data_IF_593712433337
#
_entry.id   IF_593712433337
#
_cell.length_a   1.000
_cell.length_b   1.000
_cell.length_c   1.000
_cell.angle_alpha   90.00
_cell.angle_beta   90.00
_cell.angle_gamma   90.00
#
_symmetry.space_group_name_H-M   'P 1'
#
loop_
_entity.id
_entity.type
_entity.pdbx_description
1 polymer ?
#
# COMPACT_ATOMS: atom_id res chain seq x y z
N UNK A 1 37.32 0.76 6.77
CA UNK A 1 37.52 -0.66 6.76
C UNK A 1 36.22 -1.33 6.56
N UNK A 2 36.27 -2.27 5.14
CA UNK A 2 35.18 -3.26 4.77
C UNK A 2 34.25 -3.46 5.70
N UNK A 3 34.42 -3.61 6.72
CA UNK A 3 33.08 -4.14 8.21
C UNK A 3 32.81 -2.63 8.76
N UNK A 4 33.20 -1.79 8.75
CA UNK A 4 32.84 -0.31 8.96
C UNK A 4 31.89 -0.09 8.21
N UNK A 5 32.13 -0.53 7.08
CA UNK A 5 30.99 0.09 5.55
C UNK A 5 29.76 -0.62 5.85
N UNK A 6 30.01 -1.96 6.16
CA UNK A 6 28.79 -2.44 6.43
C UNK A 6 27.81 -2.30 6.88
N UNK A 7 29.17 -1.92 8.66
CA UNK A 7 27.62 -1.75 9.96
C UNK A 7 27.10 -0.45 9.78
N UNK A 8 27.49 0.56 9.17
CA UNK A 8 27.23 1.45 8.22
C UNK A 8 26.18 1.84 7.50
N UNK A 9 25.99 0.91 6.49
CA UNK A 9 25.04 0.44 5.45
C UNK A 9 23.34 -0.31 6.17
N UNK A 10 24.09 -0.80 7.27
CA UNK A 10 23.04 -1.58 7.71
C UNK A 10 22.15 -0.48 8.74
N UNK A 11 23.04 -0.18 9.33
CA UNK A 11 22.41 1.67 10.12
C UNK A 11 21.94 2.52 9.96
N UNK A 12 22.21 2.56 8.52
CA UNK A 12 21.51 3.81 7.59
C UNK A 12 20.56 3.35 6.67
N UNK A 13 20.22 1.98 6.68
CA UNK A 13 19.37 1.22 5.68
C UNK A 13 19.32 1.58 4.45
N UNK A 14 20.67 1.58 3.88
CA UNK A 14 21.40 2.29 2.35
C UNK A 14 21.71 0.62 1.70
N UNK A 15 20.69 -0.02 1.05
CA UNK A 15 20.82 -0.82 0.18
C UNK A 15 22.11 -0.95 -1.07
N UNK A 16 22.19 0.24 -1.40
CA UNK A 16 23.70 0.76 -2.47
C UNK A 16 24.52 0.46 -1.90
N UNK A 17 24.52 1.15 -0.13
CA UNK A 17 26.12 1.42 0.41
C UNK A 17 26.24 -0.04 0.98
N UNK A 18 25.68 -0.66 1.26
CA UNK A 18 25.60 -2.12 1.68
C UNK A 18 26.17 -3.24 0.69
N UNK A 19 25.62 -2.97 -0.97
CA UNK A 19 25.53 -3.61 -1.38
C UNK A 19 27.67 -3.70 -2.10
N UNK A 20 27.71 -2.58 -2.00
CA UNK A 20 29.22 -1.70 -2.24
C UNK A 20 30.12 -2.23 -1.36
N UNK A 21 29.77 -2.47 -0.05
CA UNK A 21 30.55 -2.95 1.53
C UNK A 21 30.63 -4.25 0.96
N UNK A 22 29.46 -5.33 0.94
CA UNK A 22 29.55 -6.28 0.98
C UNK A 22 30.31 -7.11 -0.42
N UNK A 23 30.44 -6.27 -1.53
CA UNK A 23 31.64 -6.91 -2.56
C UNK A 23 32.90 -6.26 -2.20
N UNK A 24 33.34 -5.64 -1.31
CA UNK A 24 34.26 -5.23 -1.02
C UNK A 24 34.41 -6.15 0.37
N UNK A 25 33.98 -6.64 1.05
CA UNK A 25 34.23 -7.35 2.11
C UNK A 25 34.56 -8.97 1.20
N UNK A 26 33.87 -9.10 0.33
CA UNK A 26 34.28 -10.58 -0.29
C UNK A 26 36.29 -10.59 -0.47
N UNK A 27 36.52 -9.93 -0.99
CA UNK A 27 37.91 -9.57 -0.81
C UNK A 27 38.88 -9.50 0.00
N UNK A 28 37.98 -9.31 1.30
CA UNK A 28 39.20 -8.58 2.26
C UNK A 28 38.51 -9.74 3.59
N UNK A 29 38.77 -11.47 3.90
CA UNK A 29 38.78 -11.40 5.08
C UNK A 29 37.61 -11.04 5.62
N UNK A 30 36.80 -11.29 6.06
CA UNK A 30 35.63 -10.21 6.62
C UNK A 30 34.94 -11.78 7.50
N UNK A 31 34.63 -11.74 8.51
CA UNK A 31 33.87 -13.15 9.46
C UNK A 31 32.76 -12.88 8.44
N UNK A 32 32.58 -14.39 8.41
CA UNK A 32 31.49 -14.85 7.27
C UNK A 32 30.06 -15.01 8.28
N UNK A 33 29.94 -14.39 9.22
CA UNK A 33 28.91 -14.09 10.65
C UNK A 33 28.50 -12.52 9.98
N UNK A 34 29.14 -11.72 9.75
CA UNK A 34 28.72 -10.28 9.71
C UNK A 34 28.32 -9.77 7.82
N UNK A 35 28.78 -11.08 7.27
CA UNK A 35 28.78 -11.07 5.64
C UNK A 35 27.36 -11.76 5.62
N UNK A 36 26.82 -13.01 6.67
CA UNK A 36 25.67 -13.12 6.06
C UNK A 36 24.64 -12.34 7.12
N UNK A 37 24.76 -11.42 8.11
CA UNK A 37 23.89 -10.81 8.37
C UNK A 37 23.47 -9.77 7.68
N UNK A 38 24.57 -8.97 6.96
CA UNK A 38 24.63 -8.07 6.25
C UNK A 38 23.76 -8.43 4.69
N UNK A 39 24.09 -9.50 4.55
CA UNK A 39 23.09 -10.34 3.09
C UNK A 39 21.11 -10.22 3.24
N UNK A 40 21.34 -10.78 4.99
CA UNK A 40 19.89 -10.95 5.26
C UNK A 40 19.23 -9.41 5.39
N UNK A 41 20.45 -8.50 5.47
CA UNK A 41 19.81 -7.69 5.90
C UNK A 41 19.18 -6.80 4.91
N UNK A 42 20.26 -6.57 3.52
CA UNK A 42 19.79 -6.22 1.99
C UNK A 42 18.99 -7.29 1.42
N UNK A 43 18.62 -8.35 1.75
CA UNK A 43 17.46 -9.35 1.51
C UNK A 43 16.07 -8.77 1.79
N UNK A 44 16.24 -8.00 3.00
CA UNK A 44 14.96 -7.86 3.77
C UNK A 44 14.81 -6.33 2.84
N UNK A 45 15.63 -5.70 3.10
CA UNK A 45 15.60 -4.23 2.45
C UNK A 45 14.61 -4.29 0.83
N UNK A 46 15.44 -4.97 0.31
CA UNK A 46 14.87 -5.46 -1.50
C UNK A 46 13.74 -5.56 -1.47
N UNK A 47 13.07 -6.87 -0.48
CA UNK A 47 11.76 -7.22 -0.45
C UNK A 47 10.77 -6.44 0.41
N UNK A 48 10.81 -5.25 1.38
CA UNK A 48 10.32 -4.05 1.79
C UNK A 48 10.58 -2.97 0.50
N UNK A 49 11.66 -2.19 -0.24
CA UNK A 49 11.22 -2.17 -1.62
C UNK A 49 10.47 -2.69 -2.96
N UNK A 50 10.29 -3.78 -2.43
CA UNK A 50 9.84 -4.74 -3.78
C UNK A 50 8.31 -4.61 -3.78
N UNK A 51 7.89 -5.07 -2.36
CA UNK A 51 6.42 -4.16 -1.83
C UNK A 51 6.18 -3.04 -1.64
N UNK A 52 6.32 -1.86 -1.22
CA UNK A 52 6.27 -0.64 -1.35
C UNK A 52 5.96 -0.52 -2.99
N UNK A 53 7.10 -0.88 -3.24
CA UNK A 53 6.34 -0.60 -5.43
C UNK A 53 5.42 -1.23 -5.84
N UNK A 54 5.02 -2.20 -5.81
CA UNK A 54 3.98 -3.39 -5.65
C UNK A 54 3.05 -2.41 -4.96
N UNK A 55 2.82 -1.57 -4.03
CA UNK A 55 1.73 -1.01 -3.19
C UNK A 55 1.42 -0.09 -4.02
N UNK A 56 2.40 0.46 -4.13
CA UNK A 56 2.28 2.16 -5.38
C UNK A 56 1.18 1.54 -6.42
N UNK A 57 1.88 0.31 -7.23
CA UNK A 57 1.24 -0.22 -8.71
C UNK A 57 -0.24 -0.24 -8.36
N UNK A 58 -0.66 -1.16 -7.45
CA UNK A 58 -2.07 -1.48 -7.07
C UNK A 58 -2.94 -0.35 -6.82
N UNK A 59 -2.11 0.78 -6.16
CA UNK A 59 -2.93 2.26 -6.23
C UNK A 59 -3.38 2.68 -6.85
N UNK A 60 -2.25 2.43 -7.82
CA UNK A 60 -2.46 3.24 -9.46
C UNK A 60 -3.48 2.56 -9.71
N UNK A 61 -3.79 1.17 -10.07
CA UNK A 61 -4.52 0.22 -10.75
C UNK A 61 -6.31 1.21 -10.65
N UNK A 62 -6.51 1.31 -9.03
CA UNK A 62 -7.80 1.74 -8.25
C UNK A 62 -8.41 0.52 -8.66
N UNK A 63 -8.25 -0.45 -8.60
CA UNK A 63 -8.36 -2.18 -8.08
C UNK A 63 -8.51 -2.75 -6.40
N UNK A 64 -9.78 -2.29 -5.75
CA UNK A 64 -9.42 -2.55 -4.09
C UNK A 64 -9.25 -4.14 -3.65
N UNK A 65 -9.12 -4.44 -4.62
CA UNK A 65 -8.56 -6.11 -4.30
C UNK A 65 -7.37 -6.34 -4.34
N UNK A 66 -6.50 -5.65 -5.84
CA UNK A 66 -5.54 -5.67 -5.86
C UNK A 66 -4.42 -5.00 -4.82
N UNK A 67 -5.58 -3.63 -4.12
CA UNK A 67 -4.25 -2.50 -3.45
C UNK A 67 -4.62 -3.51 -2.23
N UNK A 68 -5.85 -4.65 -1.40
CA UNK A 68 -5.84 -5.21 -1.14
C UNK A 68 -4.62 -6.30 -0.53
N UNK A 69 -4.39 -7.22 -1.26
CA UNK A 69 -3.41 -8.21 -1.57
C UNK A 69 -2.40 -7.65 -1.35
N UNK A 70 -1.73 -6.41 -2.14
CA UNK A 70 -0.61 -5.70 -1.93
C UNK A 70 -0.08 -5.35 0.15
N UNK A 71 -1.27 -4.79 0.52
CA UNK A 71 -1.29 -3.88 1.66
C UNK A 71 -0.78 -5.51 2.19
N UNK A 72 -1.65 -6.54 2.36
CA UNK A 72 -1.36 -7.97 3.07
C UNK A 72 0.29 -8.33 2.93
N UNK A 73 0.72 -8.34 2.28
CA UNK A 73 2.37 -8.63 1.42
C UNK A 73 3.10 -7.43 1.93
N UNK A 74 3.00 -6.33 1.99
CA UNK A 74 3.68 -5.43 2.62
C UNK A 74 4.08 -5.35 4.24
N UNK A 75 2.74 -5.70 4.79
CA UNK A 75 2.66 -5.69 5.98
C UNK A 75 3.23 -6.81 6.61
N UNK A 76 3.47 -8.03 5.51
CA UNK A 76 4.48 -9.06 6.05
C UNK A 76 5.81 -8.60 5.95
N UNK A 77 6.03 -8.31 4.87
CA UNK A 77 7.27 -7.45 4.31
C UNK A 77 7.66 -6.40 5.18
N UNK A 78 6.60 -5.98 5.93
CA UNK A 78 7.68 -4.99 7.53
C UNK A 78 7.67 -3.48 6.78
N UNK A 79 6.77 -3.32 5.95
CA UNK A 79 7.14 -1.68 5.21
C UNK A 79 6.57 -1.49 6.20
N UNK A 80 7.26 0.20 6.22
CA UNK A 80 6.70 1.09 6.69
C UNK A 80 5.38 1.39 7.06
N UNK A 81 4.96 2.06 8.53
CA UNK A 81 3.41 2.27 8.80
C UNK A 81 2.79 3.87 8.00
N UNK A 82 3.82 4.39 7.43
CA UNK A 82 3.45 5.50 6.11
C UNK A 82 3.14 5.11 5.27
N UNK A 83 3.78 4.36 4.30
CA UNK A 83 3.07 3.96 2.78
C UNK A 83 2.20 2.75 3.22
N UNK A 84 1.84 1.76 4.62
CA UNK A 84 0.66 1.34 4.43
C UNK A 84 -0.39 2.03 4.92
N UNK A 85 -0.25 3.11 5.53
CA UNK A 85 -1.62 4.43 6.10
C UNK A 85 -1.86 4.98 4.57
N UNK A 86 -0.43 5.69 3.74
CA UNK A 86 -1.04 5.76 2.74
C UNK A 86 -1.96 4.81 1.69
N UNK A 87 -1.64 3.62 1.48
CA UNK A 87 -2.43 3.02 0.91
C UNK A 87 -3.88 2.10 1.54
N UNK A 88 -3.78 2.52 2.74
CA UNK A 88 -4.64 2.18 3.11
C UNK A 88 -6.05 3.29 2.96
N UNK A 89 -5.37 4.52 2.90
CA UNK A 89 -6.06 5.72 2.47
C UNK A 89 -6.55 5.81 0.84
N UNK A 90 -5.71 5.37 0.33
CA UNK A 90 -5.88 5.01 -1.12
C UNK A 90 -7.20 4.24 -1.13
N UNK A 91 -7.25 2.90 -0.26
CA UNK A 91 -8.80 2.29 -0.71
C UNK A 91 -9.37 2.23 0.13
N UNK A 92 -9.31 3.50 0.93
CA UNK A 92 -10.92 3.69 1.40
C UNK A 92 -11.44 4.87 0.37
N UNK A 93 -10.30 5.64 -0.17
CA UNK A 93 -11.11 7.02 -1.80
C UNK A 93 -11.37 5.79 -2.76
N UNK A 94 -10.81 4.44 -3.25
CA UNK A 94 -11.84 3.59 -3.88
C UNK A 94 -12.74 2.97 -3.53
N UNK A 95 -12.93 2.44 -2.57
CA UNK A 95 -14.04 2.62 -1.93
C UNK A 95 -15.43 3.55 -1.93
N UNK A 96 -15.14 4.31 -1.53
CA UNK A 96 -15.94 6.08 -1.51
C UNK A 96 -16.41 5.89 -2.99
N UNK A 97 -15.84 5.98 -4.22
CA UNK A 97 -15.76 6.51 -5.41
C UNK A 97 -16.66 4.66 -6.03
N UNK A 98 -16.26 3.68 -5.96
CA UNK A 98 -16.78 2.96 -6.14
C UNK A 98 -18.64 2.82 -5.60
N UNK A 99 -18.77 3.19 -4.17
CA UNK A 99 -19.80 3.76 -3.88
C UNK A 99 -20.82 4.42 -4.48
N UNK A 100 -19.98 5.41 -4.60
CA UNK A 100 -21.42 6.73 -5.24
C UNK A 100 -21.22 6.14 -7.06
N UNK A 101 -20.34 5.71 -7.49
CA UNK A 101 -20.60 5.19 -9.06
C UNK A 101 -21.83 4.20 -8.85
N UNK A 102 -21.64 2.99 -8.33
CA UNK A 102 -23.02 2.47 -8.19
C UNK A 102 -24.27 3.01 -7.50
N UNK A 103 -24.28 3.89 -6.77
CA UNK A 103 -25.32 4.86 -6.48
C UNK A 103 -25.49 5.60 -7.75
N UNK A 104 -24.80 6.26 -8.52
CA UNK A 104 -25.69 6.81 -9.81
C UNK A 104 -26.15 5.74 -10.46
N UNK A 105 -25.25 5.01 -11.06
CA UNK A 105 -25.71 3.64 -12.01
C UNK A 105 -27.06 3.12 -11.65
N UNK A 106 -27.39 2.81 -10.29
CA UNK A 106 -29.01 2.55 -9.81
C UNK A 106 -29.68 3.91 -9.87
N UNK A 107 -29.78 5.15 -9.96
CA UNK A 107 -30.16 5.96 -10.10
C UNK A 107 -30.53 6.25 -11.86
N UNK A 108 -30.18 6.08 -12.45
CA UNK A 108 -29.94 6.73 -13.85
C UNK A 108 -30.55 5.28 -14.43
N UNK A 109 -30.77 3.52 -13.52
CA UNK A 109 -31.42 3.20 -14.16
C UNK A 109 -32.95 3.00 -13.78
N UNK A 110 -33.05 3.95 -12.82
CA UNK A 110 -34.48 4.02 -12.34
C UNK A 110 -34.68 2.58 -11.55
N UNK A 111 -34.28 2.19 -10.78
CA UNK A 111 -33.77 0.83 -9.77
C UNK A 111 -33.91 1.97 -8.51
N UNK A 112 -35.05 2.12 -7.76
CA UNK A 112 -35.58 2.60 -6.57
C UNK A 112 -34.49 1.52 -5.30
N UNK A 113 -34.86 0.53 -5.37
CA UNK A 113 -34.66 -0.77 -4.40
C UNK A 113 -33.15 -0.68 -4.52
N UNK A 114 -31.89 -1.05 -5.66
CA UNK A 114 -30.59 -0.82 -5.57
C UNK A 114 -30.15 0.81 -6.00
N UNK A 115 -30.89 1.64 -5.88
CA UNK A 115 -30.58 2.87 -5.52
C UNK A 115 -30.81 3.10 -3.88
N UNK A 116 -31.60 2.50 -3.02
CA UNK A 116 -31.72 2.70 -1.63
C UNK A 116 -30.76 1.92 -0.62
N UNK A 117 -30.23 0.97 -1.64
CA UNK A 117 -29.30 0.13 -0.89
C UNK A 117 -27.98 0.32 -1.50
N UNK A 118 -27.77 1.37 -2.64
CA UNK A 118 -26.50 2.51 -3.23
C UNK A 118 -26.13 3.12 -1.73
N UNK A 119 -27.39 3.74 -1.59
CA UNK A 119 -26.77 4.82 -0.59
C UNK A 119 -26.56 4.46 0.92
N UNK A 120 -27.36 3.47 0.92
CA UNK A 120 -26.47 3.14 2.52
C UNK A 120 -25.32 2.21 2.55
N UNK A 121 -25.15 1.79 1.46
CA UNK A 121 -23.27 1.33 1.26
C UNK A 121 -22.38 2.73 1.08
N UNK A 122 -22.99 3.78 0.60
CA UNK A 122 -22.28 4.84 0.21
C UNK A 122 -22.19 5.54 1.42
N UNK A 123 -22.93 5.65 2.74
CA UNK A 123 -22.73 6.30 4.00
C UNK A 123 -22.10 5.24 4.39
N UNK A 124 -22.13 4.08 4.53
CA UNK A 124 -21.48 3.26 5.08
C UNK A 124 -19.46 3.23 4.94
N UNK A 125 -19.54 3.54 3.22
CA UNK A 125 -17.88 3.67 2.56
C UNK A 125 -17.13 5.15 2.85
N UNK A 126 -18.27 6.30 3.59
CA UNK A 126 -18.00 7.23 4.11
C UNK A 126 -17.86 8.29 2.62
N UNK A 127 -18.87 8.16 2.27
CA UNK A 127 -19.93 9.24 1.03
C UNK A 127 -20.20 10.53 1.77
N UNK A 128 -19.60 11.84 1.09
CA UNK A 128 -19.86 13.18 2.17
C UNK A 128 -21.68 13.35 2.44
N UNK A 129 -21.67 13.81 3.84
CA UNK A 129 -22.78 14.05 3.91
C UNK A 129 -23.92 14.86 2.90
N UNK A 130 -23.35 15.55 2.12
CA UNK A 130 -24.12 16.61 0.88
C UNK A 130 -24.41 15.58 -0.43
N UNK A 131 -23.56 14.73 -0.19
CA UNK A 131 -23.77 13.91 -1.50
C UNK A 131 -24.65 12.77 -1.17
N UNK A 132 -25.19 12.38 0.32
CA UNK A 132 -26.07 12.25 0.54
C UNK A 132 -27.28 11.90 0.78
N UNK A 133 -27.23 13.61 1.39
CA UNK A 133 -28.70 14.45 1.04
C UNK A 133 -28.99 14.65 -0.24
N UNK A 134 -28.22 14.90 -1.65
CA UNK A 134 -28.72 15.02 -2.72
C UNK A 134 -29.54 13.74 -3.18
N UNK A 135 -28.82 12.72 -2.85
CA UNK A 135 -29.22 11.02 -3.11
C UNK A 135 -30.63 11.07 -2.49
N UNK A 136 -30.95 11.34 -1.35
CA UNK A 136 -32.04 10.93 -0.25
C UNK A 136 -33.21 12.20 -1.00
N UNK A 137 -33.13 13.21 -1.35
CA UNK A 137 -33.78 13.99 -2.08
C UNK A 137 -34.63 13.40 -3.03
N UNK A 138 -33.54 12.63 -3.94
CA UNK A 138 -33.97 12.11 -5.18
C UNK A 138 -34.47 10.58 -5.10
N UNK A 139 -34.56 9.98 -4.16
CA UNK A 139 -35.86 9.05 -3.61
C UNK A 139 -37.54 9.70 -3.85
N UNK A 140 -37.42 10.51 -3.17
CA UNK A 140 -38.58 11.47 -2.94
C UNK A 140 -39.54 12.38 -4.26
N UNK A 141 -38.82 11.99 -5.53
CA UNK A 141 -39.16 12.39 -6.63
C UNK A 141 -39.74 11.46 -7.34
#
# INVERSE_FOLDING_TARGET
TASSDVRRGMEQRNPELLRAALAACAASGVPRGELAAAQNALQKMDEEQAAISALRRAAATKDANQLRAALDVATLAGVPSAEINAAREALHQIGVANAKRRMLDAFANKDVISFEMCIRDATRAGLPAKELADAHEALVV
#
